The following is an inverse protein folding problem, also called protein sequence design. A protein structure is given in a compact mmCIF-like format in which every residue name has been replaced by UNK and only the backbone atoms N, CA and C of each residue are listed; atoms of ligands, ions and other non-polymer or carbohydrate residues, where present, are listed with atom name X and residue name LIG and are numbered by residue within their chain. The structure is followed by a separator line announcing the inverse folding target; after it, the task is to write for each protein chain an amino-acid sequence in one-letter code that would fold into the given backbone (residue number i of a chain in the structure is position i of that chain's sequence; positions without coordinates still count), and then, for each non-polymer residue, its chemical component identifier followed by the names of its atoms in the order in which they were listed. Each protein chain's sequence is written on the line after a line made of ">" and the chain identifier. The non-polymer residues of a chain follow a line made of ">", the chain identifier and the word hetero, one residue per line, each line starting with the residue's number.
data_IF_552523508759
#
_entry.id   IF_552523508759
#
_cell.length_a   1.000
_cell.length_b   1.000
_cell.length_c   1.000
_cell.angle_alpha   90.00
_cell.angle_beta   90.00
_cell.angle_gamma   90.00
#
_symmetry.space_group_name_H-M   'P 1'
#
loop_
_entity.id
_entity.type
_entity.pdbx_description
1 polymer ?
#
# COMPACT_ATOMS: atom_id res chain seq x y z
N UNK A 1 -47.04 -40.33 26.88
CA UNK A 1 -47.05 -38.96 27.36
C UNK A 1 -46.10 -38.87 28.79
N UNK A 2 -45.06 -37.71 28.89
CA UNK A 2 -44.92 -36.79 28.20
C UNK A 2 -43.59 -36.56 27.79
N UNK A 3 -43.14 -35.77 26.37
CA UNK A 3 -42.32 -35.48 26.05
C UNK A 3 -41.70 -33.98 26.64
N UNK A 4 -40.41 -34.11 27.40
CA UNK A 4 -39.92 -32.61 27.43
C UNK A 4 -38.58 -32.76 27.19
N UNK A 5 -38.27 -32.24 26.00
CA UNK A 5 -37.44 -31.30 25.26
C UNK A 5 -37.07 -29.96 25.59
N UNK A 6 -36.18 -30.28 26.65
CA UNK A 6 -35.11 -28.87 26.95
C UNK A 6 -34.03 -28.77 26.08
N UNK A 7 -33.70 -28.49 24.91
CA UNK A 7 -33.88 -26.80 24.58
C UNK A 7 -33.10 -26.56 25.60
N UNK A 8 -31.32 -26.09 25.71
CA UNK A 8 -30.76 -25.39 25.64
C UNK A 8 -29.48 -25.59 24.68
N UNK A 9 -30.21 -24.90 23.54
CA UNK A 9 -29.08 -24.63 22.73
C UNK A 9 -27.76 -23.82 22.97
N UNK A 10 -27.05 -24.34 23.38
CA UNK A 10 -25.49 -23.29 23.74
C UNK A 10 -25.30 -22.80 22.14
N UNK A 11 -25.92 -21.69 21.81
CA UNK A 11 -26.27 -21.14 20.79
C UNK A 11 -24.34 -20.81 20.32
N UNK A 12 -23.75 -21.21 19.09
CA UNK A 12 -22.39 -21.45 18.90
C UNK A 12 -22.47 -20.01 18.49
N UNK A 13 -21.42 -19.44 19.41
CA UNK A 13 -20.78 -17.74 18.93
C UNK A 13 -19.92 -17.75 17.63
N UNK A 14 -20.04 -18.12 16.79
CA UNK A 14 -19.21 -18.42 15.52
C UNK A 14 -19.74 -17.19 14.30
N UNK A 15 -18.57 -16.21 15.01
CA UNK A 15 -18.04 -15.17 13.58
C UNK A 15 -18.75 -14.32 13.19
N UNK A 16 -18.62 -12.96 13.54
CA UNK A 16 -19.06 -12.13 12.37
C UNK A 16 -17.94 -10.89 13.12
N UNK A 17 -16.53 -10.51 11.90
CA UNK A 17 -16.09 -9.84 12.31
C UNK A 17 -16.75 -8.46 12.34
N UNK A 18 -16.05 -7.87 13.24
CA UNK A 18 -16.59 -6.14 13.81
C UNK A 18 -16.06 -5.15 12.95
N UNK A 19 -17.25 -5.05 11.77
CA UNK A 19 -17.01 -3.50 11.17
C UNK A 19 -17.16 -2.13 11.80
N UNK A 20 -18.06 -2.45 13.06
CA UNK A 20 -18.04 -1.63 13.32
C UNK A 20 -17.38 -0.70 14.72
N UNK A 21 -17.29 0.51 15.02
CA UNK A 21 -16.25 1.11 16.22
C UNK A 21 -17.22 1.33 17.24
N UNK A 22 -16.58 1.78 18.97
CA UNK A 22 -17.75 1.27 19.80
C UNK A 22 -18.64 2.29 20.14
N UNK A 23 -18.55 3.47 19.31
CA UNK A 23 -20.08 4.07 19.16
C UNK A 23 -21.33 3.76 18.12
N UNK A 24 -21.22 2.74 17.47
CA UNK A 24 -21.95 2.10 16.71
C UNK A 24 -21.65 2.38 15.34
N UNK A 25 -20.75 3.80 14.97
CA UNK A 25 -20.36 3.71 13.66
C UNK A 25 -19.66 2.76 12.76
N UNK A 26 -19.83 2.36 11.45
CA UNK A 26 -18.99 1.79 10.69
C UNK A 26 -17.92 2.22 10.88
N UNK A 27 -16.53 0.98 10.97
CA UNK A 27 -15.10 1.02 10.91
C UNK A 27 -14.68 1.45 9.39
N UNK A 28 -14.29 2.49 9.33
CA UNK A 28 -13.42 2.85 8.10
C UNK A 28 -11.94 2.84 8.11
N UNK A 29 -11.04 1.58 7.58
CA UNK A 29 -9.60 1.25 7.93
C UNK A 29 -9.18 2.28 7.06
N UNK A 30 -9.77 3.00 5.92
CA UNK A 30 -8.64 3.56 4.95
C UNK A 30 -9.06 5.56 5.86
N UNK A 31 -9.52 5.66 6.49
CA UNK A 31 -9.92 6.81 7.55
C UNK A 31 -8.90 6.85 8.50
N UNK A 32 -8.18 5.74 8.82
CA UNK A 32 -7.36 5.57 9.78
C UNK A 32 -6.00 5.72 9.37
N UNK A 33 -5.81 5.41 7.78
CA UNK A 33 -4.67 6.16 7.08
C UNK A 33 -4.06 7.02 6.57
N UNK A 34 -5.45 8.13 7.09
CA UNK A 34 -5.22 9.39 6.36
C UNK A 34 -4.70 10.28 7.73
N UNK A 35 -5.26 9.76 8.84
CA UNK A 35 -4.63 10.05 10.04
C UNK A 35 -3.25 10.75 10.02
N UNK A 36 -2.46 11.43 11.31
CA UNK A 36 -1.07 11.09 11.47
C UNK A 36 -0.18 10.01 11.83
N UNK A 37 0.34 9.45 11.48
CA UNK A 37 0.81 7.82 11.94
C UNK A 37 2.51 8.23 12.81
N UNK A 38 3.24 8.11 13.96
CA UNK A 38 4.36 8.04 14.26
C UNK A 38 4.59 6.44 14.38
N UNK A 39 5.75 5.98 13.64
CA UNK A 39 6.68 6.63 12.29
C UNK A 39 5.79 6.83 11.23
N UNK A 40 6.14 7.24 9.95
CA UNK A 40 5.48 7.94 9.06
C UNK A 40 5.14 6.24 8.24
N UNK A 41 4.06 5.97 7.80
CA UNK A 41 3.88 4.90 6.89
C UNK A 41 3.66 4.58 5.42
N UNK A 42 4.86 5.95 5.10
CA UNK A 42 5.56 6.27 3.95
C UNK A 42 6.47 6.73 3.86
N UNK A 43 7.76 6.71 3.74
CA UNK A 43 8.74 7.48 3.11
C UNK A 43 8.59 9.36 2.73
N UNK A 44 9.27 10.14 3.62
CA UNK A 44 9.04 11.60 3.25
C UNK A 44 10.48 11.97 3.08
N UNK A 45 11.04 11.85 1.72
CA UNK A 45 12.48 12.69 1.15
C UNK A 45 11.94 13.55 0.81
N UNK A 46 12.89 14.39 0.66
CA UNK A 46 12.95 15.73 0.47
C UNK A 46 13.32 16.14 -0.83
N UNK A 47 14.86 15.39 -1.26
CA UNK A 47 15.59 15.13 -2.01
C UNK A 47 15.46 13.55 -2.56
N UNK A 48 15.92 13.17 -3.88
CA UNK A 48 16.55 12.16 -4.19
C UNK A 48 17.61 11.77 -3.77
N UNK A 49 17.69 10.36 -2.86
CA UNK A 49 19.20 10.00 -2.46
C UNK A 49 19.81 9.35 -3.50
N UNK A 50 20.88 8.90 -2.88
CA UNK A 50 21.85 8.28 -4.28
C UNK A 50 21.68 6.79 -3.28
N UNK A 51 20.81 5.91 -4.48
CA UNK A 51 20.25 4.48 -4.13
C UNK A 51 21.11 3.39 -5.06
N UNK A 52 22.33 4.27 -6.15
CA UNK A 52 22.36 3.25 -6.91
C UNK A 52 21.86 2.46 -7.91
N UNK A 53 20.51 3.21 -8.13
CA UNK A 53 19.63 2.92 -9.67
C UNK A 53 20.28 2.63 -10.94
N UNK A 54 20.62 2.10 -11.71
CA UNK A 54 20.76 2.11 -13.18
C UNK A 54 19.95 1.41 -13.86
N UNK A 55 19.44 2.07 -15.18
CA UNK A 55 19.30 1.61 -16.42
C UNK A 55 19.67 0.84 -17.29
N UNK A 56 21.32 0.03 -16.83
CA UNK A 56 21.86 -1.44 -18.02
C UNK A 56 21.02 -2.38 -17.59
N UNK A 57 20.49 -3.13 -18.90
CA UNK A 57 19.65 -4.20 -19.23
C UNK A 57 17.99 -3.96 -18.91
N UNK A 58 17.70 -2.11 -18.70
CA UNK A 58 16.39 -2.10 -18.28
C UNK A 58 15.67 -1.37 -20.00
N UNK A 59 14.23 -1.70 -19.89
CA UNK A 59 13.34 -0.98 -21.44
C UNK A 59 13.15 0.25 -20.99
N UNK A 60 13.16 1.26 -21.77
CA UNK A 60 12.52 2.39 -21.77
C UNK A 60 11.37 2.48 -21.47
N UNK A 61 11.23 2.93 -20.00
CA UNK A 61 10.07 3.92 -19.20
C UNK A 61 10.73 3.97 -18.12
N UNK A 62 9.47 4.79 -17.23
CA UNK A 62 9.90 5.04 -15.88
C UNK A 62 9.78 3.81 -14.63
N UNK A 63 10.91 3.70 -14.25
CA UNK A 63 11.56 2.61 -13.29
C UNK A 63 11.36 3.08 -12.00
N UNK A 64 10.71 1.84 -10.67
CA UNK A 64 10.69 2.57 -9.53
C UNK A 64 11.89 2.29 -8.47
N UNK A 65 12.26 3.36 -7.86
CA UNK A 65 13.76 3.36 -6.44
C UNK A 65 13.20 2.55 -5.65
N UNK A 66 13.64 1.08 -5.45
CA UNK A 66 13.45 0.27 -4.36
C UNK A 66 13.90 0.85 -3.42
N UNK A 67 15.56 0.71 -3.06
CA UNK A 67 15.85 1.81 -2.56
C UNK A 67 14.75 2.92 -1.62
N UNK A 68 14.59 3.63 -2.03
CA UNK A 68 13.79 4.71 -2.03
C UNK A 68 12.26 4.15 -1.53
N UNK A 69 12.53 3.15 -0.89
CA UNK A 69 10.89 2.33 -1.16
C UNK A 69 10.12 2.97 -1.84
N UNK A 70 9.98 3.08 -2.99
CA UNK A 70 9.41 3.62 -4.32
C UNK A 70 8.86 5.20 -4.40
N UNK A 71 9.36 5.39 -3.34
CA UNK A 71 9.21 7.34 -3.48
C UNK A 71 9.73 7.86 -4.46
N UNK A 72 10.89 7.43 -4.96
CA UNK A 72 11.73 7.68 -6.05
C UNK A 72 11.46 6.95 -7.43
N UNK A 73 11.46 7.46 -8.90
CA UNK A 73 11.73 7.18 -9.76
C UNK A 73 12.36 7.51 -10.45
N UNK A 74 12.84 6.57 -12.01
CA UNK A 74 13.88 6.96 -12.66
C UNK A 74 13.06 7.03 -14.16
N UNK A 75 13.59 7.86 -15.17
CA UNK A 75 13.16 7.73 -16.43
C UNK A 75 14.48 6.95 -17.46
N UNK A 76 14.23 6.10 -17.64
CA UNK A 76 15.19 4.84 -18.49
C UNK A 76 14.46 5.23 -19.99
N UNK A 77 15.97 6.14 -20.83
CA UNK A 77 15.47 5.61 -22.72
C UNK A 77 17.02 5.28 -22.90
N UNK A 78 17.31 4.33 -23.69
CA UNK A 78 17.98 3.64 -24.41
C UNK A 78 19.27 3.34 -23.50
N UNK A 79 18.79 2.70 -22.28
CA UNK A 79 19.66 2.09 -21.30
C UNK A 79 20.42 3.60 -20.87
N UNK A 80 19.97 4.26 -20.64
CA UNK A 80 20.44 5.98 -19.70
C UNK A 80 19.26 6.49 -19.03
N UNK A 81 19.79 6.75 -17.81
CA UNK A 81 19.35 7.78 -16.92
C UNK A 81 19.19 9.01 -17.28
N UNK A 82 17.73 9.29 -17.24
CA UNK A 82 16.94 10.63 -18.00
C UNK A 82 16.66 11.64 -17.65
N UNK A 83 15.84 10.89 -16.29
CA UNK A 83 15.40 12.08 -15.30
C UNK A 83 15.64 11.20 -13.68
N UNK A 84 15.68 11.58 -12.62
CA UNK A 84 14.69 10.54 -11.66
C UNK A 84 14.09 12.23 -11.10
N UNK A 85 12.70 11.45 -10.58
CA UNK A 85 12.05 12.52 -9.60
C UNK A 85 11.43 11.96 -8.52
N UNK A 86 10.74 12.47 -7.60
CA UNK A 86 10.31 12.35 -6.10
C UNK A 86 8.56 12.24 -6.55
N UNK A 87 7.48 11.17 -5.97
CA UNK A 87 6.62 11.03 -5.92
C UNK A 87 6.24 12.30 -4.65
N UNK A 88 5.34 12.78 -4.43
CA UNK A 88 4.42 13.95 -3.54
C UNK A 88 4.28 12.86 -1.83
N UNK A 89 4.81 13.69 -0.97
CA UNK A 89 4.20 12.82 0.35
C UNK A 89 2.77 12.01 0.53
N UNK A 90 3.04 11.27 0.73
CA UNK A 90 1.50 10.36 0.61
C UNK A 90 1.24 9.26 -0.92
N UNK A 91 2.48 9.57 -1.68
CA UNK A 91 2.32 8.69 -2.79
C UNK A 91 3.02 7.73 -3.05
N UNK A 92 3.30 6.39 -4.08
CA UNK A 92 4.15 6.00 -3.94
C UNK A 92 4.27 5.51 -5.53
N UNK A 93 5.76 5.29 -6.25
CA UNK A 93 5.39 4.79 -7.62
C UNK A 93 4.87 3.78 -7.97
N UNK A 94 3.89 3.22 -8.52
CA UNK A 94 3.48 2.38 -8.89
C UNK A 94 3.34 2.30 -10.28
N UNK A 95 4.74 1.21 -10.41
CA UNK A 95 5.48 0.88 -11.57
C UNK A 95 4.80 0.25 -12.91
N UNK A 96 3.59 -0.56 -12.39
CA UNK A 96 2.48 -0.98 -13.44
C UNK A 96 1.54 -0.08 -13.90
N UNK A 97 1.21 1.11 -13.22
CA UNK A 97 0.38 2.26 -13.73
C UNK A 97 1.42 3.23 -14.94
N UNK A 98 2.63 3.61 -14.04
CA UNK A 98 3.63 4.46 -14.47
C UNK A 98 3.06 5.85 -14.22
N UNK A 99 2.39 5.85 -12.74
CA UNK A 99 2.35 6.84 -12.37
C UNK A 99 2.38 7.03 -10.84
N UNK A 100 2.42 7.88 -9.50
CA UNK A 100 2.41 7.87 -8.72
C UNK A 100 0.91 8.12 -7.91
N UNK A 101 0.55 6.93 -6.78
CA UNK A 101 -0.53 6.59 -6.45
C UNK A 101 -0.21 6.61 -4.95
N UNK A 102 -1.26 6.52 -3.84
CA UNK A 102 -1.40 6.10 -2.94
C UNK A 102 -0.87 5.13 -2.30
N UNK A 103 0.28 5.43 -1.26
CA UNK A 103 1.23 4.95 -0.99
C UNK A 103 0.40 3.22 -0.97
N UNK A 104 -0.22 2.96 -0.17
CA UNK A 104 -1.57 1.74 -0.01
C UNK A 104 -1.84 1.03 -0.65
N UNK A 105 -2.00 1.55 -2.24
CA UNK A 105 -2.52 1.34 -3.75
C UNK A 105 -0.65 0.49 -4.41
N UNK A 106 0.19 0.96 -3.50
CA UNK A 106 1.61 0.20 -4.37
C UNK A 106 2.28 -0.52 -3.42
N UNK A 107 2.64 -1.71 -4.30
CA UNK A 107 3.29 -2.75 -3.48
C UNK A 107 4.61 -2.83 -3.80
N UNK A 108 5.59 -2.01 -3.20
CA UNK A 108 7.02 -1.60 -4.20
C UNK A 108 7.82 -2.99 -4.04
N UNK A 109 8.56 -3.20 -5.04
CA UNK A 109 8.82 -4.48 -5.53
C UNK A 109 8.04 -5.31 -5.91
N UNK A 110 6.96 -5.87 -5.65
CA UNK A 110 6.58 -6.38 -6.37
C UNK A 110 5.87 -7.04 -7.66
N UNK A 111 6.29 -8.07 -8.09
CA UNK A 111 6.07 -8.15 -9.69
C UNK A 111 4.60 -8.35 -9.43
N UNK A 112 3.27 -8.29 -8.53
CA UNK A 112 2.49 -8.54 -8.51
C UNK A 112 1.45 -7.60 -8.99
N UNK A 113 0.64 -7.85 -9.39
CA UNK A 113 -0.82 -6.63 -9.59
C UNK A 113 -1.35 -5.97 -8.54
N UNK A 114 -2.09 -5.33 -8.21
CA UNK A 114 -2.90 -4.41 -7.28
C UNK A 114 -3.88 -5.29 -7.22
N UNK A 115 -4.01 -6.66 -7.09
CA UNK A 115 -5.45 -7.39 -6.78
C UNK A 115 -5.93 -7.08 -5.64
#
# INVERSE_FOLDING_TARGET
>A
MKVFVFLSAMIASALCGHYYKSDGTPDDPYHNLHLPHYPALYPTYHAIPYSGFSCIGLRDQLWADLPTQCQGYHLCLNQRLITSQLCTNGTLFNQQFQVCDQFYNVRCGSPYEDL
#
